data_IF_241386078703
#
_entry.id   IF_241386078703
#
_cell.length_a   1.000
_cell.length_b   1.000
_cell.length_c   1.000
_cell.angle_alpha   90.00
_cell.angle_beta   90.00
_cell.angle_gamma   90.00
#
_symmetry.space_group_name_H-M   'P 1'
#
loop_
_entity.id
_entity.type
_entity.pdbx_description
1 polymer ?
#
# COMPACT_ATOMS: atom_id res chain seq x y z
N UNK A 1 -16.67 7.30 16.37
CA UNK A 1 -16.33 5.92 15.20
C UNK A 1 -16.19 6.81 13.71
N UNK A 2 -16.93 8.21 13.84
CA UNK A 2 -16.87 8.62 12.53
C UNK A 2 -15.46 9.13 11.51
N UNK A 3 -14.59 9.70 12.76
CA UNK A 3 -13.48 10.02 11.86
C UNK A 3 -12.66 9.31 11.14
N UNK A 4 -12.72 8.34 10.95
CA UNK A 4 -12.53 7.14 9.41
C UNK A 4 -12.89 7.34 8.09
N UNK A 5 -14.15 7.66 7.93
CA UNK A 5 -15.07 7.88 7.17
C UNK A 5 -14.57 9.34 6.21
N UNK A 6 -14.59 8.59 4.94
CA UNK A 6 -14.22 9.74 4.13
C UNK A 6 -15.28 10.98 3.32
N UNK A 7 -15.37 12.04 3.70
CA UNK A 7 -15.91 13.24 3.07
C UNK A 7 -16.21 12.74 1.34
N UNK A 8 -16.69 14.14 0.77
CA UNK A 8 -17.26 14.05 -0.29
C UNK A 8 -15.72 14.02 -1.24
N UNK A 9 -15.09 15.22 -0.29
CA UNK A 9 -13.93 15.70 -1.06
C UNK A 9 -12.56 14.92 -1.03
N UNK A 10 -12.50 14.08 0.26
CA UNK A 10 -11.76 12.95 0.36
C UNK A 10 -11.78 11.40 -0.33
N UNK A 11 -13.28 11.32 -0.77
CA UNK A 11 -13.52 10.09 -1.51
C UNK A 11 -12.79 10.46 -2.92
N UNK A 12 -12.49 11.95 -3.77
CA UNK A 12 -11.77 12.13 -5.18
C UNK A 12 -10.78 11.99 -4.54
N UNK A 13 -10.29 12.47 -3.59
CA UNK A 13 -8.70 12.57 -3.60
C UNK A 13 -8.29 10.94 -3.39
N UNK A 14 -9.49 10.15 -2.81
CA UNK A 14 -8.88 8.69 -2.87
C UNK A 14 -8.99 8.02 -4.10
N UNK A 15 -10.01 8.23 -5.08
CA UNK A 15 -10.12 7.71 -6.47
C UNK A 15 -9.00 8.21 -7.30
N UNK A 16 -8.79 10.08 -6.95
CA UNK A 16 -7.43 9.97 -7.87
C UNK A 16 -6.76 9.42 -7.71
N UNK A 17 -5.81 9.35 -6.23
CA UNK A 17 -4.31 8.64 -5.82
C UNK A 17 -4.18 7.00 -6.10
N UNK A 18 -5.84 6.58 -6.27
CA UNK A 18 -5.69 5.11 -6.18
C UNK A 18 -5.63 5.00 -7.79
N UNK A 19 -6.44 6.18 -8.76
CA UNK A 19 -5.97 5.86 -9.97
C UNK A 19 -4.63 6.16 -10.47
N UNK A 20 -3.98 7.26 -9.86
CA UNK A 20 -1.98 7.69 -10.59
C UNK A 20 -1.59 6.48 -9.89
N UNK A 21 -1.86 6.12 -8.58
CA UNK A 21 -0.72 4.88 -8.29
C UNK A 21 -1.25 3.39 -8.93
N UNK A 22 -2.54 3.04 -9.53
CA UNK A 22 -2.48 2.17 -10.55
C UNK A 22 -1.42 2.40 -12.02
N UNK A 23 -1.54 3.18 -12.10
CA UNK A 23 -0.95 4.10 -13.57
C UNK A 23 0.79 3.91 -13.85
N UNK A 24 0.94 4.15 -12.00
CA UNK A 24 2.74 4.37 -11.92
C UNK A 24 3.40 2.66 -11.99
N UNK A 25 2.44 2.13 -11.15
CA UNK A 25 2.71 0.50 -10.86
C UNK A 25 2.33 -0.17 -11.83
N UNK A 26 1.43 -0.09 -13.44
CA UNK A 26 1.10 -0.62 -14.28
C UNK A 26 2.33 -1.57 -14.96
N UNK A 27 3.45 -0.74 -15.07
CA UNK A 27 4.85 -1.02 -16.01
C UNK A 27 5.40 -2.28 -15.18
N UNK A 28 4.75 -2.20 -13.86
CA UNK A 28 5.56 -3.38 -13.11
C UNK A 28 4.16 -4.62 -13.14
N UNK A 29 3.32 -4.62 -12.96
CA UNK A 29 2.47 -5.53 -13.24
C UNK A 29 2.32 -6.19 -14.84
N UNK A 30 2.74 -5.10 -15.20
CA UNK A 30 2.74 -5.73 -17.11
C UNK A 30 3.78 -6.81 -16.82
N UNK A 31 4.95 -6.45 -16.79
CA UNK A 31 6.32 -7.24 -16.70
C UNK A 31 6.34 -8.07 -16.08
N UNK A 32 5.21 -8.61 -14.99
CA UNK A 32 4.74 -9.88 -14.24
C UNK A 32 6.48 -10.75 -13.65
N UNK A 33 7.14 -10.18 -13.18
CA UNK A 33 8.65 -10.12 -12.79
C UNK A 33 8.98 -10.95 -11.40
N UNK A 34 9.56 -11.71 -11.32
CA UNK A 34 9.66 -11.84 -10.30
C UNK A 34 10.82 -11.53 -9.83
N UNK A 35 11.23 -10.53 -8.58
CA UNK A 35 12.16 -10.44 -7.24
C UNK A 35 13.02 -11.39 -7.05
N UNK A 36 14.43 -11.18 -6.67
CA UNK A 36 15.19 -12.29 -6.00
C UNK A 36 14.63 -13.30 -4.83
N UNK A 37 14.39 -12.75 -4.18
CA UNK A 37 13.56 -13.62 -3.29
C UNK A 37 11.93 -13.82 -3.28
N UNK A 38 11.38 -13.46 -4.10
CA UNK A 38 10.38 -13.93 -4.58
C UNK A 38 10.09 -15.01 -5.60
N UNK A 39 11.35 -15.58 -6.00
CA UNK A 39 11.55 -16.59 -6.91
C UNK A 39 11.69 -17.75 -5.92
N UNK A 40 12.05 -17.56 -4.73
CA UNK A 40 12.43 -18.59 -3.89
C UNK A 40 10.61 -18.87 -3.08
N UNK A 41 10.26 -17.83 -2.81
CA UNK A 41 8.97 -18.37 -2.48
C UNK A 41 7.66 -18.83 -3.22
N UNK A 42 7.88 -18.33 -4.41
CA UNK A 42 6.83 -19.27 -5.98
C UNK A 42 7.30 -20.30 -5.99
N UNK A 43 8.27 -21.04 -5.92
CA UNK A 43 8.79 -22.37 -6.42
C UNK A 43 8.47 -22.98 -5.36
N UNK A 44 9.24 -22.79 -4.35
CA UNK A 44 9.13 -23.74 -2.87
C UNK A 44 7.73 -23.41 -2.23
N UNK A 45 7.08 -22.42 -2.22
CA UNK A 45 5.38 -22.23 -1.57
C UNK A 45 5.43 -21.54 0.29
N UNK A 46 7.56 -21.27 0.49
CA UNK A 46 7.58 -21.63 1.60
C UNK A 46 7.49 -19.88 2.22
N UNK A 47 6.94 -19.58 3.53
CA UNK A 47 7.04 -18.38 3.77
C UNK A 47 8.40 -17.84 4.01
N UNK A 48 9.08 -18.07 5.55
CA UNK A 48 10.29 -17.98 5.92
C UNK A 48 10.36 -16.33 6.51
N UNK A 49 9.20 -15.69 6.63
CA UNK A 49 9.39 -14.49 7.26
C UNK A 49 9.48 -14.39 9.06
N UNK A 50 8.91 -15.86 9.38
CA UNK A 50 9.53 -15.52 10.66
C UNK A 50 10.77 -15.88 11.04
N UNK A 51 11.50 -16.67 10.15
CA UNK A 51 12.67 -16.58 10.24
C UNK A 51 13.93 -15.08 10.61
N UNK A 52 12.86 -14.40 9.42
CA UNK A 52 13.23 -13.01 9.13
C UNK A 52 12.88 -11.76 10.05
N UNK A 53 12.17 -12.48 11.27
CA UNK A 53 11.52 -11.47 12.40
C UNK A 53 10.24 -10.54 11.86
N UNK A 54 9.60 -11.23 10.75
CA UNK A 54 8.49 -10.72 10.05
C UNK A 54 7.04 -11.24 10.15
N UNK A 55 6.38 -11.97 11.08
CA UNK A 55 5.38 -12.40 11.92
C UNK A 55 4.34 -12.49 11.25
N UNK A 56 3.88 -10.82 11.03
CA UNK A 56 2.97 -10.26 10.61
C UNK A 56 2.93 -10.39 8.97
N UNK A 57 4.07 -10.06 8.02
CA UNK A 57 3.83 -10.56 6.86
C UNK A 57 3.51 -12.11 6.18
N UNK A 58 3.83 -12.95 6.84
CA UNK A 58 3.61 -14.49 7.11
C UNK A 58 2.15 -14.65 7.35
N UNK A 59 1.48 -13.73 8.38
CA UNK A 59 0.00 -13.81 8.96
C UNK A 59 -0.42 -13.14 7.81
N UNK A 60 -0.28 -12.39 7.41
CA UNK A 60 -1.22 -11.68 6.22
C UNK A 60 -0.97 -12.26 4.60
N UNK A 61 0.12 -12.91 4.63
CA UNK A 61 0.34 -13.45 3.05
C UNK A 61 -0.79 -14.99 2.94
N UNK A 62 -0.44 -15.84 4.23
CA UNK A 62 -0.73 -16.97 4.43
C UNK A 62 -2.50 -16.81 4.37
N UNK A 63 -3.24 -15.56 5.19
CA UNK A 63 -4.57 -15.28 5.09
C UNK A 63 -4.91 -15.00 3.77
N UNK A 64 -4.27 -14.32 2.67
CA UNK A 64 -4.66 -13.75 1.63
C UNK A 64 -4.36 -15.57 0.51
N UNK A 65 -3.65 -16.23 0.67
CA UNK A 65 -3.72 -17.28 -0.30
C UNK A 65 -4.35 -18.37 0.51
N UNK A 66 -5.15 -18.55 1.72
CA UNK A 66 -6.32 -19.25 2.20
C UNK A 66 -4.95 -20.37 2.97
N UNK A 67 -3.74 -20.13 3.61
CA UNK A 67 -3.05 -20.81 4.12
C UNK A 67 -1.94 -21.06 3.65
N UNK A 68 -1.20 -22.57 3.59
CA UNK A 68 0.04 -23.15 2.95
C UNK A 68 -0.16 -24.12 1.86
N UNK A 69 0.51 -24.27 0.72
CA UNK A 69 1.23 -23.26 0.37
C UNK A 69 1.18 -22.06 -0.29
N UNK A 70 2.20 -21.22 -0.20
CA UNK A 70 1.98 -19.38 -0.82
C UNK A 70 2.04 -20.02 -2.14
N UNK A 71 1.03 -19.37 -2.73
CA UNK A 71 0.45 -18.80 -4.31
C UNK A 71 0.68 -17.79 -4.80
N UNK A 72 1.31 -17.31 -5.87
CA UNK A 72 1.46 -16.44 -6.33
C UNK A 72 -0.49 -15.28 -6.94
N UNK A 73 -0.76 -14.26 -6.35
CA UNK A 73 -1.85 -14.05 -6.14
C UNK A 73 -1.47 -12.51 -7.15
N UNK A 74 -0.49 -12.17 -7.52
CA UNK A 74 -0.19 -10.83 -8.13
C UNK A 74 -1.14 -10.84 -9.32
N UNK A 75 -1.62 -9.38 -9.49
CA UNK A 75 -1.20 -8.15 -8.58
C UNK A 75 -1.95 -7.79 -7.11
N UNK A 76 -2.74 -8.85 -7.24
CA UNK A 76 -3.23 -8.20 -5.69
C UNK A 76 -3.05 -8.02 -4.46
N UNK A 77 -2.03 -8.52 -3.70
CA UNK A 77 -1.18 -8.01 -2.77
C UNK A 77 -0.88 -6.00 -2.90
N UNK A 78 -0.18 -5.96 -4.29
CA UNK A 78 0.21 -4.49 -4.74
C UNK A 78 -0.93 -4.09 -4.77
N UNK A 79 -2.03 -4.12 -5.55
CA UNK A 79 -3.67 -3.63 -5.69
C UNK A 79 -3.87 -2.97 -4.26
N UNK A 80 -4.28 -4.06 -3.40
CA UNK A 80 -4.59 -3.96 -1.89
C UNK A 80 -3.77 -2.95 -0.99
N UNK A 81 -2.47 -3.19 -1.04
CA UNK A 81 -1.29 -2.18 -0.77
C UNK A 81 -1.45 -0.86 -0.81
N UNK A 82 -1.66 -0.75 -2.23
CA UNK A 82 -2.11 0.78 -2.85
C UNK A 82 -3.57 1.63 -2.57
N UNK A 83 -4.17 0.75 -2.68
CA UNK A 83 -4.94 1.00 -2.12
C UNK A 83 -5.67 1.06 -0.45
N UNK A 84 -4.91 1.09 0.17
CA UNK A 84 -5.01 0.56 1.88
C UNK A 84 -3.94 2.36 1.95
N UNK A 85 -2.64 2.47 1.11
CA UNK A 85 -2.54 3.59 1.24
C UNK A 85 -2.72 5.23 0.52
N UNK A 86 -3.47 4.99 -0.49
CA UNK A 86 -4.53 5.60 -0.85
C UNK A 86 -5.85 6.65 0.03
N UNK A 87 -6.34 5.29 0.55
CA UNK A 87 -7.51 5.65 1.77
C UNK A 87 -6.73 6.18 3.00
N UNK A 88 -5.41 6.11 3.37
CA UNK A 88 -5.04 6.49 4.52
C UNK A 88 -4.85 7.92 3.66
N UNK A 89 -3.95 8.22 2.31
CA UNK A 89 -3.45 9.44 2.33
C UNK A 89 -4.89 10.08 2.27
N UNK A 90 -5.98 9.81 1.61
CA UNK A 90 -7.31 10.56 1.30
C UNK A 90 -7.60 11.19 2.81
N UNK A 91 -7.77 10.21 4.00
CA UNK A 91 -7.78 10.27 5.63
C UNK A 91 -6.58 11.52 5.75
N UNK A 92 -6.12 11.73 5.88
CA UNK A 92 -5.04 12.27 6.37
C UNK A 92 -5.14 13.78 5.47
N UNK A 93 -5.00 14.15 4.00
CA UNK A 93 -5.61 15.14 3.57
C UNK A 93 -6.92 15.88 4.47
N UNK A 94 -7.82 14.81 4.35
CA UNK A 94 -8.95 15.37 5.03
C UNK A 94 -8.68 16.11 5.94
N UNK A 95 -8.19 15.37 7.27
CA UNK A 95 -8.18 16.26 8.10
C UNK A 95 -6.82 16.88 8.43
N UNK A 96 -5.79 17.13 7.53
CA UNK A 96 -4.74 18.19 7.50
C UNK A 96 -4.57 19.29 6.71
N UNK A 97 -5.72 18.69 5.45
CA UNK A 97 -5.11 19.83 4.22
C UNK A 97 -6.62 20.41 3.99
N UNK A 98 -7.78 20.49 4.45
CA UNK A 98 -8.96 20.15 4.44
C UNK A 98 -9.17 21.95 4.14
N UNK A 99 -8.37 22.59 4.41
CA UNK A 99 -8.37 24.15 4.31
C UNK A 99 -7.88 24.80 2.90
N UNK A 100 -7.26 23.81 2.49
CA UNK A 100 -6.21 24.19 0.70
C UNK A 100 -7.68 24.45 -0.22
N UNK A 101 -7.43 25.40 -0.81
CA UNK A 101 -8.21 25.70 -1.75
C UNK A 101 -8.27 24.94 -2.99
N UNK A 102 -7.20 24.30 -3.27
CA UNK A 102 -6.84 23.83 -4.28
C UNK A 102 -6.73 22.42 -4.38
N UNK A 103 -7.20 21.17 -4.60
CA UNK A 103 -7.20 19.83 -4.96
C UNK A 103 -6.89 19.00 -5.61
N UNK A 104 -5.59 19.93 -6.73
CA UNK A 104 -5.46 19.08 -7.94
C UNK A 104 -4.01 18.91 -6.46
N UNK A 105 -2.99 20.16 -6.86
CA UNK A 105 -1.38 20.53 -6.24
C UNK A 105 -1.46 19.34 -4.76
N UNK A 106 -2.38 19.75 -4.26
CA UNK A 106 -2.76 18.43 -2.66
C UNK A 106 -2.38 17.26 -3.48
N UNK A 107 -3.48 16.42 -4.29
CA UNK A 107 -3.35 14.88 -4.88
C UNK A 107 -1.74 15.49 -5.71
N UNK A 108 -1.62 15.85 -5.83
CA UNK A 108 0.14 15.55 -6.86
C UNK A 108 1.57 15.69 -5.42
N UNK A 109 0.80 16.68 -4.26
CA UNK A 109 2.29 16.14 -3.32
C UNK A 109 1.84 15.04 -2.72
N UNK A 110 0.66 14.72 -2.69
CA UNK A 110 0.79 12.95 -1.70
C UNK A 110 1.22 11.90 -2.66
N UNK A 111 0.97 12.38 -4.29
CA UNK A 111 1.55 11.29 -5.04
C UNK A 111 2.65 10.88 -5.41
N UNK A 112 3.83 12.21 -4.83
CA UNK A 112 5.34 12.31 -4.20
C UNK A 112 5.29 11.06 -3.38
N UNK A 113 4.30 10.30 -2.69
CA UNK A 113 4.97 9.87 -1.51
C UNK A 113 5.18 8.12 -1.89
N UNK A 114 4.43 7.76 -3.09
CA UNK A 114 4.67 6.55 -3.37
C UNK A 114 5.69 6.96 -4.78
N UNK A 115 6.10 8.02 -5.29
CA UNK A 115 6.62 8.17 -6.73
C UNK A 115 8.29 8.77 -6.37
N UNK A 116 8.78 7.44 -5.93
CA UNK A 116 9.80 7.64 -5.23
C UNK A 116 10.85 6.15 -5.99
N UNK A 117 12.27 6.25 -6.48
CA UNK A 117 12.87 5.04 -7.27
C UNK A 117 13.41 3.77 -5.82
N UNK A 118 13.10 4.86 -4.98
CA UNK A 118 13.95 4.07 -3.88
C UNK A 118 12.37 2.79 -3.32
N UNK A 119 11.05 3.38 -3.13
CA UNK A 119 9.81 2.77 -3.37
C UNK A 119 9.50 2.05 -4.50
N UNK A 120 10.06 2.61 -5.87
CA UNK A 120 9.37 1.53 -6.61
C UNK A 120 10.31 0.05 -7.33
N UNK A 121 11.30 -0.08 -6.01
CA UNK A 121 12.00 -1.41 -6.07
C UNK A 121 11.16 -2.21 -4.56
N UNK A 122 10.75 -1.39 -3.68
CA UNK A 122 9.83 -2.18 -2.95
C UNK A 122 8.36 -2.78 -3.39
N UNK A 123 8.08 -1.72 -4.22
CA UNK A 123 6.76 -2.09 -5.08
C UNK A 123 7.02 -3.34 -6.07
N UNK A 124 8.02 -3.47 -6.56
CA UNK A 124 8.05 -5.06 -7.19
C UNK A 124 7.91 -6.26 -6.87
N UNK A 125 8.64 -6.01 -5.33
CA UNK A 125 8.33 -7.26 -4.66
C UNK A 125 6.45 -8.04 -4.40
N UNK A 126 6.20 -8.97 -5.17
CA UNK A 126 4.88 -9.63 -5.10
C UNK A 126 4.46 -10.40 -3.90
N UNK A 127 5.00 -10.55 -2.69
CA UNK A 127 4.93 -10.99 -1.59
C UNK A 127 5.09 -10.32 -0.31
N UNK A 128 5.96 -9.53 -0.74
CA UNK A 128 6.44 -8.46 0.29
C UNK A 128 5.57 -6.94 0.48
N UNK A 129 5.28 -6.41 -0.72
CA UNK A 129 4.32 -5.40 -1.35
C UNK A 129 3.47 -5.07 0.46
N UNK A 130 2.74 -5.85 0.01
CA UNK A 130 1.64 -5.56 0.89
C UNK A 130 2.17 -5.02 2.54
N UNK A 131 2.55 -5.77 3.18
CA UNK A 131 3.43 -5.48 4.19
C UNK A 131 4.52 -4.57 4.60
N UNK A 132 4.89 -3.86 3.59
CA UNK A 132 5.55 -2.75 3.38
C UNK A 132 5.06 -1.69 2.87
N UNK A 133 4.03 -1.81 2.29
CA UNK A 133 2.96 -0.03 2.24
C UNK A 133 2.36 -0.26 3.82
N UNK A 134 1.58 -1.46 4.17
CA UNK A 134 0.77 -1.28 5.28
C UNK A 134 1.78 -0.54 5.88
N UNK A 135 3.04 -0.73 6.43
CA UNK A 135 3.63 0.16 7.53
C UNK A 135 4.18 1.11 7.21
N UNK A 136 3.97 1.92 5.65
CA UNK A 136 4.47 3.26 4.95
C UNK A 136 2.59 4.03 5.41
N UNK A 137 1.47 3.25 5.72
CA UNK A 137 0.50 3.41 5.94
C UNK A 137 0.00 3.71 7.55
N UNK A 138 0.31 3.32 8.33
CA UNK A 138 0.66 3.13 9.86
C UNK A 138 1.20 3.94 10.00
N UNK A 139 2.22 4.66 9.99
CA UNK A 139 2.64 5.93 9.76
C UNK A 139 2.29 7.01 9.57
N UNK A 140 1.48 6.70 8.53
CA UNK A 140 0.39 8.35 8.49
C UNK A 140 -1.02 8.08 8.91
N UNK A 141 -1.53 7.03 9.07
CA UNK A 141 -2.71 6.88 10.29
C UNK A 141 -1.63 7.40 11.50
N UNK A 142 -0.62 7.48 11.99
CA UNK A 142 -0.24 8.30 13.67
C UNK A 142 -0.71 9.56 13.36
N UNK A 143 -0.99 10.19 12.00
CA UNK A 143 -1.29 11.67 12.11
C UNK A 143 -2.32 12.13 11.36
N UNK A 144 -3.32 11.17 11.61
CA UNK A 144 -4.86 10.95 11.25
C UNK A 144 -5.54 10.94 12.69
N UNK A 145 -4.88 10.04 13.82
CA UNK A 145 -5.77 9.74 14.83
C UNK A 145 -5.61 11.04 15.86
N UNK A 146 -6.48 11.40 16.66
CA UNK A 146 -6.33 12.53 17.32
C UNK A 146 -5.85 12.46 18.80
N UNK A 147 -4.93 13.62 18.81
CA UNK A 147 -3.82 13.88 19.79
C UNK A 147 -4.09 13.90 21.50
N UNK A 148 -5.39 12.55 21.47
CA UNK A 148 -6.12 12.65 22.58
C UNK A 148 -5.07 12.03 23.43
N UNK A 149 -4.07 11.73 23.36
CA UNK A 149 -3.37 10.54 24.55
C UNK A 149 -2.46 11.65 25.89
#
# INVERSE_FOLDING_TARGET
>A
MSFMKLRKRGKITFFWLFFLFVVYVLPIIWADRYYYDDLARAFMGEAGWNGDGRPLTELLMKALCGGMPLVDISPLPLLLAIGILAYILALYAQRNLEESTYLFPQICALFFVIMNPFLLSNLSYKFDVLSMLIAISIIFMCFVLPESW
#
